data_IF_569644435138
#
_entry.id   IF_569644435138
#
_cell.length_a   1.000
_cell.length_b   1.000
_cell.length_c   1.000
_cell.angle_alpha   90.00
_cell.angle_beta   90.00
_cell.angle_gamma   90.00
#
_symmetry.space_group_name_H-M   'P 1'
#
loop_
_entity.id
_entity.type
_entity.pdbx_description
1 polymer ?
#
# COMPACT_ATOMS: atom_id res chain seq x y z
N UNK A 1 0.13 -16.79 -14.16
CA UNK A 1 -0.51 -15.61 -14.48
C UNK A 1 0.39 -14.43 -13.48
N UNK A 2 0.78 -13.33 -14.08
CA UNK A 2 1.33 -12.56 -13.80
C UNK A 2 0.44 -11.89 -12.91
N UNK A 3 1.02 -11.24 -11.85
CA UNK A 3 0.11 -10.44 -10.48
C UNK A 3 -0.13 -8.63 -10.87
N UNK A 4 -1.92 -8.69 -11.30
CA UNK A 4 -2.05 -7.27 -11.53
C UNK A 4 -3.43 -6.91 -10.98
N UNK A 5 -3.11 -6.06 -10.35
CA UNK A 5 -4.15 -5.31 -9.59
C UNK A 5 -4.28 -3.63 -9.64
N UNK A 6 -6.00 -3.47 -9.47
CA UNK A 6 -5.83 -1.76 -9.79
C UNK A 6 -4.97 -1.00 -8.92
N UNK A 7 -4.67 0.19 -9.75
CA UNK A 7 -4.05 0.83 -8.86
C UNK A 7 -5.05 1.59 -7.83
N UNK A 8 -6.04 1.82 -7.87
CA UNK A 8 -7.19 2.49 -7.08
C UNK A 8 -7.69 1.33 -6.22
N UNK A 9 -7.56 0.18 -6.59
CA UNK A 9 -8.36 -0.98 -5.45
C UNK A 9 -7.15 -1.00 -4.16
N UNK A 10 -5.51 -1.04 -5.14
CA UNK A 10 -4.34 -1.20 -3.57
C UNK A 10 -4.10 -0.02 -3.25
N UNK A 11 -4.89 1.32 -3.66
CA UNK A 11 -4.66 2.00 -2.52
C UNK A 11 -6.09 2.69 -1.63
N UNK A 12 -6.95 1.99 -2.08
CA UNK A 12 -8.46 1.92 -1.32
C UNK A 12 -7.82 0.98 0.02
N UNK A 13 -7.32 -0.38 -0.49
CA UNK A 13 -7.21 -0.93 0.58
C UNK A 13 -6.05 -0.58 1.53
N UNK A 14 -5.09 -0.28 1.28
CA UNK A 14 -4.20 0.64 1.85
C UNK A 14 -4.34 1.86 2.33
N UNK A 15 -5.76 2.84 2.06
CA UNK A 15 -6.33 3.33 2.94
C UNK A 15 -7.22 2.73 3.95
N UNK A 16 -7.66 1.83 3.67
CA UNK A 16 -8.41 1.25 5.02
C UNK A 16 -7.70 0.65 6.46
N UNK A 17 -6.61 -0.02 5.68
CA UNK A 17 -5.58 -0.33 6.76
C UNK A 17 -4.99 0.55 7.53
N UNK A 18 -4.29 1.72 6.89
CA UNK A 18 -3.67 2.79 7.09
C UNK A 18 -4.43 3.81 8.15
N UNK A 19 -5.75 4.31 8.13
CA UNK A 19 -6.37 4.98 8.87
C UNK A 19 -6.37 4.97 10.17
N UNK A 20 -6.52 3.64 10.22
CA UNK A 20 -6.82 3.54 11.87
C UNK A 20 -5.57 4.07 12.73
N UNK A 21 -4.66 3.98 12.02
CA UNK A 21 -2.89 4.20 12.57
C UNK A 21 -2.50 5.51 12.49
N UNK A 22 -2.63 6.22 11.18
CA UNK A 22 -2.61 7.79 10.98
C UNK A 22 -3.58 8.53 10.47
N UNK A 23 -4.75 8.40 10.28
CA UNK A 23 -5.98 9.26 9.37
C UNK A 23 -5.93 9.33 8.75
N UNK A 24 -7.02 9.05 7.78
CA UNK A 24 -7.60 9.06 6.33
C UNK A 24 -6.76 10.09 5.77
N UNK A 25 -6.51 11.06 6.07
CA UNK A 25 -5.73 11.84 5.29
C UNK A 25 -4.21 11.45 4.94
N UNK A 26 -3.66 11.15 6.09
CA UNK A 26 -2.26 11.52 6.17
C UNK A 26 -1.94 9.61 5.17
N UNK A 27 -2.74 8.73 5.60
CA UNK A 27 -3.10 7.49 5.18
C UNK A 27 -2.99 8.12 3.65
N UNK A 28 -4.07 8.24 2.91
CA UNK A 28 -3.86 8.53 1.38
C UNK A 28 -3.09 9.73 0.31
N UNK A 29 -2.49 10.92 1.46
CA UNK A 29 -1.38 11.50 1.34
C UNK A 29 -0.19 10.80 1.24
N UNK A 30 0.08 9.87 2.29
CA UNK A 30 1.54 9.20 1.78
C UNK A 30 1.60 7.77 0.77
N UNK A 31 0.02 7.33 0.50
CA UNK A 31 0.33 6.40 -0.41
C UNK A 31 0.18 6.81 -1.55
N UNK A 32 -0.49 8.32 -2.25
CA UNK A 32 0.02 9.04 -3.37
C UNK A 32 0.97 9.23 -3.41
N UNK A 33 1.86 10.26 -2.56
CA UNK A 33 3.22 10.44 -2.77
C UNK A 33 4.05 9.18 -2.99
N UNK A 34 4.08 8.51 -2.83
CA UNK A 34 4.98 7.13 -2.57
C UNK A 34 4.75 6.27 -4.13
N UNK A 35 3.17 6.24 -4.81
CA UNK A 35 2.90 5.97 -5.60
C UNK A 35 3.80 7.31 -6.65
N UNK A 36 4.17 8.39 -6.61
CA UNK A 36 3.94 9.60 -7.40
C UNK A 36 5.61 9.11 -7.89
N UNK A 37 6.44 8.64 -6.49
CA UNK A 37 7.72 8.26 -6.57
C UNK A 37 8.18 7.16 -7.37
N UNK A 38 7.48 6.25 -7.34
CA UNK A 38 7.48 4.83 -8.03
C UNK A 38 7.02 5.08 -9.55
N UNK A 39 6.85 6.17 -10.21
CA UNK A 39 6.23 6.15 -11.36
C UNK A 39 5.18 5.23 -11.81
N UNK A 40 4.06 5.76 -10.39
CA UNK A 40 2.58 4.78 -10.64
C UNK A 40 1.72 5.38 -11.13
N UNK A 41 1.42 5.49 -12.35
CA UNK A 41 0.20 6.54 -12.79
C UNK A 41 -1.54 5.73 -13.06
N UNK A 42 -1.82 5.15 -12.23
CA UNK A 42 -2.69 4.81 -12.41
C UNK A 42 -2.85 3.39 -13.09
N UNK A 43 -4.02 2.92 -13.38
CA UNK A 43 -4.35 1.45 -14.27
C UNK A 43 -3.80 0.60 -13.23
N UNK A 44 -2.85 -0.50 -13.37
CA UNK A 44 -2.77 -1.66 -12.02
C UNK A 44 -1.49 -1.33 -12.36
N UNK A 45 -0.98 -2.16 -11.08
CA UNK A 45 0.36 -2.47 -10.39
C UNK A 45 0.56 -3.87 -10.58
N UNK A 46 2.10 -4.28 -10.68
CA UNK A 46 2.90 -5.33 -10.70
C UNK A 46 2.86 -5.43 -9.18
N UNK A 47 3.33 -6.67 -9.24
CA UNK A 47 3.79 -7.16 -8.10
C UNK A 47 5.12 -6.28 -7.19
N UNK A 48 6.01 -6.19 -8.24
CA UNK A 48 7.54 -5.60 -7.50
C UNK A 48 6.72 -4.24 -7.47
N UNK A 49 5.71 -3.65 -7.81
CA UNK A 49 5.23 -2.31 -7.41
C UNK A 49 4.72 -2.16 -6.31
N UNK A 50 3.69 -3.26 -5.95
CA UNK A 50 2.91 -3.27 -4.58
C UNK A 50 3.69 -3.32 -3.67
N UNK A 51 5.22 -4.47 -4.07
CA UNK A 51 6.38 -4.14 -2.68
C UNK A 51 7.01 -3.77 -2.56
N UNK A 52 7.46 -2.59 -3.69
CA UNK A 52 7.94 -0.87 -3.21
C UNK A 52 7.38 -0.02 -2.13
N UNK A 53 6.08 -0.13 -3.03
CA UNK A 53 4.92 0.63 -1.93
C UNK A 53 4.80 0.42 -0.62
N UNK A 54 4.74 -0.49 -0.57
CA UNK A 54 4.73 -1.32 0.79
C UNK A 54 5.83 -1.34 1.55
N UNK A 55 6.43 -1.31 0.91
CA UNK A 55 8.12 -1.26 1.85
C UNK A 55 8.39 0.69 2.07
N UNK A 56 7.64 0.99 1.46
CA UNK A 56 7.80 2.32 1.66
C UNK A 56 7.36 2.98 2.40
N UNK A 57 6.34 2.46 2.46
CA UNK A 57 4.72 3.09 3.50
C UNK A 57 5.44 2.11 4.80
N UNK A 58 6.01 1.30 5.10
CA UNK A 58 6.14 0.21 5.99
C UNK A 58 7.44 1.01 6.85
N UNK A 59 8.28 1.46 5.95
CA UNK A 59 9.65 2.68 6.58
C UNK A 59 9.17 3.57 6.95
N UNK A 60 7.91 4.44 6.84
CA UNK A 60 7.51 5.57 7.37
C UNK A 60 6.63 4.80 8.77
N UNK A 61 5.83 4.41 8.61
CA UNK A 61 4.85 3.44 9.89
C UNK A 61 5.98 2.94 11.12
N UNK A 62 7.34 2.75 10.50
CA UNK A 62 8.47 2.59 12.37
C UNK A 62 8.35 3.86 12.85
N UNK A 63 8.15 4.84 12.00
CA UNK A 63 8.69 6.17 13.05
C UNK A 63 7.30 6.35 14.09
N UNK A 64 5.83 5.88 13.46
CA UNK A 64 4.87 6.26 13.93
C UNK A 64 4.31 4.95 15.31
N UNK A 65 4.70 3.64 14.78
CA UNK A 65 4.21 2.75 15.52
C UNK A 65 4.75 1.47 15.89
N UNK A 66 6.11 2.22 15.76
CA UNK A 66 7.93 1.22 16.24
C UNK A 66 7.58 -0.16 14.97
N UNK A 67 8.54 -0.95 14.75
CA UNK A 67 9.01 -1.87 14.10
C UNK A 67 8.27 -2.93 13.84
N UNK A 68 7.87 -4.02 15.11
CA UNK A 68 7.35 -4.89 15.25
C UNK A 68 5.53 -4.55 14.83
N UNK A 69 5.24 -3.61 15.17
CA UNK A 69 3.67 -3.18 14.74
C UNK A 69 3.81 -2.74 12.83
N UNK A 70 4.81 -2.04 12.43
CA UNK A 70 4.89 -1.53 11.46
C UNK A 70 4.81 -2.92 10.77
N UNK A 71 5.56 -4.02 10.98
CA UNK A 71 5.92 -5.24 9.91
C UNK A 71 4.19 -6.18 9.95
N UNK A 72 3.53 -5.82 10.95
CA UNK A 72 1.91 -6.32 11.56
C UNK A 72 1.05 -5.56 9.92
N UNK A 73 1.04 -4.39 10.33
CA UNK A 73 0.47 -3.78 9.54
C UNK A 73 0.86 -3.85 7.66
N UNK A 74 2.01 -3.83 7.46
CA UNK A 74 2.73 -4.01 6.23
C UNK A 74 1.95 -5.39 6.04
N UNK A 75 2.14 -6.40 6.39
CA UNK A 75 1.23 -8.04 5.99
C UNK A 75 0.09 -7.82 6.45
N UNK A 76 -0.70 -6.97 6.50
CA UNK A 76 -2.58 -6.88 6.47
C UNK A 76 -2.54 -6.15 5.27
N UNK A 77 -1.76 -5.16 5.14
CA UNK A 77 -1.72 -4.65 3.75
C UNK A 77 -1.76 -5.12 2.62
N UNK A 78 -0.19 -6.16 2.73
CA UNK A 78 -0.14 -7.47 1.82
C UNK A 78 -1.42 -8.67 1.32
N UNK A 79 -1.63 -9.08 2.40
CA UNK A 79 -3.16 -9.64 2.71
C UNK A 79 -4.03 -9.17 2.08
N UNK A 80 -4.62 -7.93 2.21
CA UNK A 80 -5.92 -7.37 2.22
C UNK A 80 -5.75 -6.97 0.04
N UNK A 81 -4.19 -7.10 -0.29
CA UNK A 81 -3.93 -6.58 -1.97
C UNK A 81 -3.55 -7.81 -2.71
N UNK A 82 -3.66 -8.92 -1.68
CA UNK A 82 -3.19 -10.47 -2.88
C UNK A 82 -4.64 -10.72 -2.69
N UNK A 83 -5.84 -10.20 -1.64
CA UNK A 83 -7.42 -10.66 -2.11
C UNK A 83 -8.36 -9.99 -3.15
N UNK A 84 -7.80 -8.81 -3.49
CA UNK A 84 -8.06 -7.75 -4.49
C UNK A 84 -8.13 -8.89 -6.08
N UNK A 85 -9.34 -8.30 -6.51
CA UNK A 85 -9.35 -9.08 -8.29
C UNK A 85 -8.49 -8.79 -9.06
N UNK A 86 -8.06 -10.16 -9.72
CA UNK A 86 -6.62 -9.43 -10.74
C UNK A 86 -7.04 -8.35 -11.77
N UNK A 87 -6.57 -7.95 -12.75
CA UNK A 87 -6.70 -7.06 -13.67
C UNK A 87 -6.60 -8.07 -15.03
N UNK A 88 -7.44 -8.34 -16.10
CA UNK A 88 -7.16 -9.06 -17.17
C UNK A 88 -6.29 -8.74 -17.89
#
# INVERSE_FOLDING_TARGET
MPFQRSTNDVLDSINGVLSPYVGKLMARTAASAHCRDLGINGGAMSRAQVDALLGKLGLGLIVFIGKDKAQTVVETMRRAIDGLQEVP
#
